data_IF_077566540955
#
_entry.id   IF_077566540955
#
_cell.length_a   1.000
_cell.length_b   1.000
_cell.length_c   1.000
_cell.angle_alpha   90.00
_cell.angle_beta   90.00
_cell.angle_gamma   90.00
#
_symmetry.space_group_name_H-M   'P 1'
#
loop_
_entity.id
_entity.type
_entity.pdbx_description
1 polymer ?
#
# COMPACT_ATOMS: atom_id res chain seq x y z
N UNK A 1 2.71 -9.15 17.45
CA UNK A 1 3.02 -8.60 16.16
C UNK A 1 1.86 -7.83 15.56
N UNK A 2 0.37 -8.70 15.63
CA UNK A 2 -0.64 -8.54 15.44
C UNK A 2 -1.17 -6.64 15.52
N UNK A 3 -0.79 -6.02 17.07
CA UNK A 3 -0.77 -4.56 16.89
C UNK A 3 -0.79 -3.66 15.41
N UNK A 4 0.63 -3.94 15.29
CA UNK A 4 0.68 -3.46 13.88
C UNK A 4 0.01 -3.69 12.31
N UNK A 5 -0.45 -4.88 12.46
CA UNK A 5 -1.57 -5.64 11.63
C UNK A 5 -3.23 -4.73 11.39
N UNK A 6 -3.34 -4.62 13.00
CA UNK A 6 -5.03 -4.52 13.40
C UNK A 6 -4.73 -2.79 13.39
N UNK A 7 -3.91 -2.09 13.61
CA UNK A 7 -3.44 -0.45 13.17
C UNK A 7 -3.46 -0.26 12.31
N UNK A 8 -2.54 -0.97 11.03
CA UNK A 8 -2.90 -0.58 9.62
C UNK A 8 -4.25 -1.32 9.10
N UNK A 9 -4.92 -2.29 9.19
CA UNK A 9 -5.75 -2.51 8.95
C UNK A 9 -7.13 -1.62 9.20
N UNK A 10 -6.79 -0.54 10.16
CA UNK A 10 -7.96 0.28 10.67
C UNK A 10 -7.82 1.44 10.10
N UNK A 11 -6.60 1.90 9.55
CA UNK A 11 -6.31 3.43 9.53
C UNK A 11 -5.70 3.69 10.85
N UNK A 12 -5.58 3.16 12.24
CA UNK A 12 -5.00 4.15 13.02
C UNK A 12 -3.91 4.63 12.82
N UNK A 13 -3.76 5.83 12.14
CA UNK A 13 -2.22 6.00 11.97
C UNK A 13 -1.14 6.08 13.06
N UNK A 14 -2.16 6.96 14.81
CA UNK A 14 -1.26 7.25 15.97
C UNK A 14 -1.00 6.35 16.58
N UNK A 15 -1.67 5.18 16.04
CA UNK A 15 -0.86 3.70 16.95
C UNK A 15 0.40 2.99 16.21
N UNK A 16 0.80 3.53 14.96
CA UNK A 16 1.18 2.67 14.05
C UNK A 16 2.90 4.01 14.10
N UNK A 17 2.05 4.92 14.38
CA UNK A 17 3.43 6.18 14.83
C UNK A 17 3.73 5.70 16.09
N UNK A 18 3.14 5.40 16.93
CA UNK A 18 3.67 5.17 18.27
C UNK A 18 4.67 3.88 17.86
N UNK A 19 4.03 2.75 17.30
CA UNK A 19 4.79 1.04 16.87
C UNK A 19 6.08 1.06 16.19
N UNK A 20 5.94 2.05 15.11
CA UNK A 20 7.03 2.73 14.53
C UNK A 20 8.49 3.49 14.80
N UNK A 21 8.01 3.89 15.98
CA UNK A 21 8.79 4.61 17.00
C UNK A 21 9.62 3.79 17.93
N UNK A 22 9.02 2.80 18.60
CA UNK A 22 9.92 1.90 19.07
C UNK A 22 10.59 0.59 18.43
N UNK A 23 10.18 0.35 17.25
CA UNK A 23 10.06 -0.87 16.43
C UNK A 23 10.64 -0.96 14.72
N UNK A 24 11.23 0.45 14.24
CA UNK A 24 11.22 1.03 13.15
C UNK A 24 11.26 -0.30 11.79
N UNK A 25 12.80 -1.64 12.31
CA UNK A 25 13.06 -1.89 11.24
C UNK A 25 12.29 -2.92 10.42
N UNK A 26 11.16 -3.32 11.35
CA UNK A 26 10.70 -4.51 10.41
C UNK A 26 9.10 -4.51 10.70
N UNK A 27 8.47 -3.37 10.85
CA UNK A 27 6.98 -3.43 11.12
C UNK A 27 6.22 -2.18 10.08
N UNK A 28 7.39 -1.69 9.08
CA UNK A 28 6.84 -0.68 8.15
C UNK A 28 6.42 -1.22 6.76
N UNK A 29 7.12 -2.71 6.75
CA UNK A 29 6.73 -3.67 5.02
C UNK A 29 5.07 -4.00 5.60
N UNK A 30 5.19 -4.12 6.88
CA UNK A 30 3.75 -5.06 7.36
C UNK A 30 2.46 -4.03 7.29
N UNK A 31 2.60 -2.91 7.86
CA UNK A 31 2.32 -1.76 7.95
C UNK A 31 1.22 -1.52 6.53
N UNK A 32 2.25 -1.41 5.85
CA UNK A 32 1.90 -0.78 4.21
C UNK A 32 1.16 -1.78 3.53
N UNK A 33 1.34 -3.34 3.38
CA UNK A 33 0.75 -4.41 2.76
C UNK A 33 -0.82 -4.21 3.53
N UNK A 34 -1.27 -4.48 4.99
CA UNK A 34 -1.74 -4.37 5.51
C UNK A 34 -2.76 -2.80 5.22
N UNK A 35 -2.14 -1.94 5.37
CA UNK A 35 -3.12 -0.37 4.65
C UNK A 35 -3.51 -0.76 3.66
N UNK A 36 -2.68 -1.24 2.54
CA UNK A 36 -2.93 -1.49 1.09
C UNK A 36 -4.10 -2.03 0.81
N UNK A 37 -4.06 -3.17 1.39
CA UNK A 37 -5.31 -4.40 1.93
C UNK A 37 -6.45 -3.90 2.58
N UNK A 38 -6.82 -3.20 3.24
CA UNK A 38 -7.69 -2.76 4.06
C UNK A 38 -8.34 -1.17 3.20
N UNK A 39 -6.91 -0.45 2.02
CA UNK A 39 -7.46 0.98 1.15
C UNK A 39 -7.39 1.92 2.07
N UNK A 40 -6.64 1.95 3.18
CA UNK A 40 -5.94 2.67 4.08
C UNK A 40 -4.74 3.76 3.65
N UNK A 41 -5.44 4.98 2.43
CA UNK A 41 -4.22 5.71 1.83
C UNK A 41 -3.83 6.48 2.89
N UNK A 42 -4.68 7.20 4.22
CA UNK A 42 -3.85 8.48 4.40
C UNK A 42 -2.28 7.20 5.20
N UNK A 43 -2.62 6.40 5.63
CA UNK A 43 -1.39 5.51 6.20
C UNK A 43 -0.52 5.34 5.53
N UNK A 44 -0.64 4.74 4.06
CA UNK A 44 0.21 4.91 2.94
C UNK A 44 1.10 5.76 2.53
N UNK A 45 0.37 7.22 2.68
CA UNK A 45 0.82 8.51 2.25
C UNK A 45 1.91 8.86 3.37
N UNK A 46 1.23 8.69 4.72
CA UNK A 46 2.31 9.40 5.78
C UNK A 46 3.46 8.18 5.63
N UNK A 47 3.48 7.00 5.27
CA UNK A 47 4.41 6.18 5.43
C UNK A 47 5.57 6.58 4.13
N UNK A 48 5.09 6.54 3.26
CA UNK A 48 5.65 7.61 2.10
C UNK A 48 6.23 8.50 2.39
N UNK A 49 6.47 9.52 3.02
CA UNK A 49 6.59 10.54 3.54
C UNK A 49 7.64 10.86 4.49
N UNK A 50 7.52 9.64 5.75
CA UNK A 50 8.69 9.36 6.85
C UNK A 50 9.45 8.31 6.71
N UNK A 51 9.12 7.46 5.79
CA UNK A 51 10.22 6.50 5.63
C UNK A 51 10.73 6.53 4.04
N UNK A 52 11.94 6.61 4.03
CA UNK A 52 12.47 6.54 2.31
C UNK A 52 12.67 5.25 2.02
N UNK A 53 13.26 4.14 3.34
CA UNK A 53 13.55 2.28 2.89
C UNK A 53 12.31 1.66 2.63
N UNK A 54 10.86 2.21 2.09
CA UNK A 54 10.17 1.86 1.84
C UNK A 54 9.73 0.90 0.69
N UNK A 55 9.94 -0.61 0.34
CA UNK A 55 10.01 -0.89 -0.99
C UNK A 55 8.02 -1.41 -0.80
N UNK A 56 8.12 -0.91 -2.23
CA UNK A 56 6.50 -0.45 -3.05
C UNK A 56 7.00 -1.32 -4.16
N UNK A 57 5.63 -2.01 -4.18
CA UNK A 57 5.12 -3.01 -5.68
C UNK A 57 5.44 -4.28 -5.95
N UNK A 58 5.45 -4.66 -4.85
CA UNK A 58 5.51 -6.24 -4.59
C UNK A 58 3.93 -6.77 -4.71
N UNK A 59 2.91 -6.61 -3.69
CA UNK A 59 1.79 -7.03 -3.26
C UNK A 59 0.81 -6.34 -2.94
N UNK A 60 1.39 -4.95 -2.44
CA UNK A 60 0.40 -3.71 -2.13
C UNK A 60 -0.95 -3.06 -3.02
N UNK A 61 -0.17 -3.50 -4.71
CA UNK A 61 -1.01 -3.15 -5.72
C UNK A 61 -2.25 -4.29 -6.07
N UNK A 62 -1.70 -5.30 -5.97
CA UNK A 62 -2.05 -6.46 -5.86
C UNK A 62 -3.25 -6.43 -4.84
N UNK A 63 -2.95 -6.21 -3.37
CA UNK A 63 -4.14 -6.28 -2.26
C UNK A 63 -5.32 -4.90 -2.62
N UNK A 64 -4.69 -4.02 -3.22
CA UNK A 64 -5.31 -2.85 -3.22
C UNK A 64 -5.96 -3.24 -4.28
N UNK A 65 -6.19 -3.70 -5.37
CA UNK A 65 -7.16 -4.67 -6.74
C UNK A 65 -7.92 -5.83 -6.07
N UNK A 66 -7.42 -6.31 -5.47
CA UNK A 66 -8.11 -7.43 -4.93
C UNK A 66 -9.59 -7.50 -3.41
N UNK A 67 -9.24 -5.82 -2.96
CA UNK A 67 -10.27 -5.62 -1.93
C UNK A 67 -10.63 -4.56 -2.69
N UNK A 68 -10.61 -4.01 -4.37
CA UNK A 68 -11.50 -3.23 -4.77
C UNK A 68 -11.24 -1.70 -4.12
N UNK A 69 -9.84 -1.60 -3.43
CA UNK A 69 -9.68 0.01 -3.31
C UNK A 69 -8.93 0.36 -4.32
N UNK A 70 -9.88 1.09 -5.14
CA UNK A 70 -9.77 1.95 -6.25
C UNK A 70 -8.44 3.29 -6.29
N UNK A 71 -8.90 3.90 -5.32
CA UNK A 71 -8.09 5.09 -4.48
C UNK A 71 -6.64 4.45 -4.04
N UNK A 72 -6.30 3.93 -3.42
CA UNK A 72 -5.54 3.33 -3.03
C UNK A 72 -4.32 2.63 -4.45
N UNK A 73 -4.67 1.63 -5.12
CA UNK A 73 -4.54 1.17 -6.43
C UNK A 73 -3.98 2.70 -7.01
N UNK A 74 -4.43 3.58 -7.43
CA UNK A 74 -4.09 4.70 -8.44
C UNK A 74 -2.96 5.28 -7.57
N UNK A 75 -3.28 5.84 -6.10
CA UNK A 75 -2.18 6.13 -5.58
C UNK A 75 -0.68 5.26 -5.57
N UNK A 76 -0.98 4.47 -4.98
CA UNK A 76 0.21 3.24 -5.89
C UNK A 76 0.64 3.24 -7.36
N UNK A 77 -0.10 3.74 -8.39
CA UNK A 77 0.49 3.63 -9.42
C UNK A 77 1.73 4.75 -10.10
N UNK A 78 0.89 5.71 -8.99
CA UNK A 78 1.09 7.32 -9.34
C UNK A 78 2.62 7.58 -8.44
N UNK A 79 3.09 6.92 -7.30
CA UNK A 79 3.44 7.28 -6.17
C UNK A 79 4.61 6.51 -5.70
N UNK A 80 4.18 5.36 -6.03
CA UNK A 80 5.40 3.95 -5.45
C UNK A 80 5.87 3.03 -7.03
N UNK A 81 5.76 3.72 -8.23
CA UNK A 81 6.82 3.40 -9.01
C UNK A 81 8.56 3.04 -8.62
N UNK A 82 8.82 1.77 -9.23
CA UNK A 82 10.22 1.42 -9.08
C UNK A 82 10.24 1.65 -10.85
N UNK A 83 11.64 2.03 -11.59
CA UNK A 83 11.81 2.24 -12.37
C UNK A 83 11.53 0.22 -13.59
N UNK A 84 10.06 0.44 -14.04
CA UNK A 84 10.22 0.07 -15.62
C UNK A 84 9.64 -1.86 -15.56
N UNK A 85 8.75 -1.62 -16.26
CA UNK A 85 8.73 -2.30 -17.52
C UNK A 85 8.14 -4.09 -17.05
N UNK A 86 7.60 -4.36 -16.03
CA UNK A 86 6.67 -5.74 -15.50
C UNK A 86 5.54 -5.25 -15.57
N UNK A 87 4.35 -5.36 -16.03
CA UNK A 87 3.21 -5.88 -16.05
C UNK A 87 1.90 -5.00 -15.85
N UNK A 88 1.92 -3.96 -16.00
CA UNK A 88 0.66 -3.11 -16.52
C UNK A 88 -0.06 -3.49 -17.80
N UNK A 89 0.71 -4.43 -18.69
CA UNK A 89 -0.16 -4.67 -19.45
C UNK A 89 -0.94 -6.34 -19.54
N UNK A 90 -0.60 -6.81 -18.07
CA UNK A 90 -0.88 -8.12 -17.95
C UNK A 90 -2.31 -7.57 -17.29
N UNK A 91 -2.57 -6.73 -16.25
CA UNK A 91 -3.62 -6.73 -14.99
C UNK A 91 -4.82 -6.17 -15.52
N UNK A 92 -4.84 -5.47 -16.52
CA UNK A 92 -5.91 -4.63 -17.58
C UNK A 92 -6.68 -5.92 -18.40
N UNK A 93 -6.49 -7.03 -18.30
CA UNK A 93 -6.96 -8.11 -18.98
C UNK A 93 -7.72 -9.33 -18.03
N UNK A 94 -7.48 -9.35 -17.41
CA UNK A 94 -8.19 -10.22 -15.94
C UNK A 94 -9.34 -9.34 -15.35
N UNK A 95 -9.75 -7.89 -15.70
CA UNK A 95 -10.95 -7.94 -14.51
C UNK A 95 -11.99 -7.17 -15.15
N UNK A 96 -12.08 -6.76 -16.77
CA UNK A 96 -12.95 -6.38 -17.42
C UNK A 96 -13.72 -4.90 -16.83
N UNK A 97 -12.84 -3.99 -15.95
CA UNK A 97 -13.31 -2.62 -15.57
C UNK A 97 -12.42 -1.67 -16.94
N UNK A 98 -13.00 -1.40 -18.11
CA UNK A 98 -12.29 -0.24 -18.71
C UNK A 98 -12.45 0.89 -18.60
N UNK A 99 -12.06 1.01 -17.13
CA UNK A 99 -12.12 2.99 -16.80
C UNK A 99 -11.04 3.43 -15.77
N UNK A 100 -10.00 2.86 -16.42
CA UNK A 100 -8.87 3.68 -16.08
C UNK A 100 -7.33 3.09 -17.07
N UNK A 101 -7.63 3.42 -18.13
CA UNK A 101 -6.82 3.36 -19.06
C UNK A 101 -7.39 4.71 -20.02
N UNK A 102 -6.35 6.12 -19.97
CA UNK A 102 -5.77 7.02 -20.56
C UNK A 102 -4.85 7.04 -20.12
#
# INVERSE_FOLDING_TARGET
MQAMQHAAARGDLEMIQWLLHFQPGGLVTRAVEQAARNGQLHVLTWLKEHHDHVFWGANELQYAIEGNHVEVARWLQENTRPPTKLRAMNSAAANGNLELVQ
#
